data_IF_123401427981
#
_entry.id   IF_123401427981
#
_cell.length_a   1.000
_cell.length_b   1.000
_cell.length_c   1.000
_cell.angle_alpha   90.00
_cell.angle_beta   90.00
_cell.angle_gamma   90.00
#
_symmetry.space_group_name_H-M   'P 1'
#
loop_
_entity.id
_entity.type
_entity.pdbx_description
1 polymer ?
#
# COMPACT_ATOMS: atom_id res chain seq x y z
N UNK A 1 -15.52 -18.75 9.93
CA UNK A 1 -15.53 -18.40 10.86
C UNK A 1 -15.27 -19.36 12.47
N UNK A 2 -15.05 -18.93 13.18
CA UNK A 2 -14.49 -19.33 14.55
C UNK A 2 -15.31 -19.05 15.50
N UNK A 3 -16.50 -19.95 15.98
CA UNK A 3 -17.29 -20.10 17.08
C UNK A 3 -17.32 -21.39 17.86
N UNK A 4 -17.62 -21.37 19.10
CA UNK A 4 -17.75 -22.50 20.07
C UNK A 4 -19.68 -22.92 19.31
N UNK A 5 -20.28 -21.82 19.29
CA UNK A 5 -22.11 -22.21 18.90
C UNK A 5 -22.53 -21.31 17.73
N UNK A 6 -23.26 -22.17 17.39
CA UNK A 6 -23.95 -21.31 16.03
C UNK A 6 -25.16 -20.45 16.61
N UNK A 7 -25.02 -19.29 16.22
CA UNK A 7 -26.33 -18.35 16.78
C UNK A 7 -27.12 -18.56 15.73
N UNK A 8 -28.71 -18.48 16.06
CA UNK A 8 -29.24 -18.08 14.95
C UNK A 8 -29.38 -17.02 14.03
N UNK A 9 -28.87 -15.85 14.68
CA UNK A 9 -27.82 -14.93 13.19
C UNK A 9 -26.70 -15.70 12.22
N UNK A 10 -26.30 -16.74 12.72
CA UNK A 10 -25.12 -17.20 12.10
C UNK A 10 -25.50 -18.11 10.92
N UNK A 11 -26.84 -19.08 11.62
CA UNK A 11 -27.32 -20.03 10.96
C UNK A 11 -28.09 -19.01 9.90
N UNK A 12 -28.72 -18.37 9.91
CA UNK A 12 -29.64 -17.43 8.55
C UNK A 12 -28.78 -16.56 7.84
N UNK A 13 -27.17 -16.51 8.16
CA UNK A 13 -26.07 -16.14 6.76
C UNK A 13 -25.50 -16.97 6.49
N UNK A 14 -25.50 -17.88 7.29
CA UNK A 14 -24.87 -19.73 6.58
C UNK A 14 -26.36 -19.94 5.46
N UNK A 15 -27.11 -20.12 5.67
CA UNK A 15 -28.18 -20.29 4.95
C UNK A 15 -28.67 -19.47 3.92
N UNK A 16 -28.65 -18.28 4.01
CA UNK A 16 -28.69 -17.44 2.91
C UNK A 16 -27.62 -17.41 1.89
N UNK A 17 -26.08 -17.86 2.26
CA UNK A 17 -24.89 -18.02 1.90
C UNK A 17 -25.43 -19.30 0.93
N UNK A 18 -25.29 -20.22 1.29
CA UNK A 18 -25.54 -21.35 1.06
C UNK A 18 -26.64 -21.43 -0.31
N UNK A 19 -27.69 -20.91 -0.29
CA UNK A 19 -28.78 -20.69 -1.17
C UNK A 19 -28.25 -19.71 -2.14
N UNK A 20 -27.41 -18.71 -2.00
CA UNK A 20 -27.05 -17.72 -3.14
C UNK A 20 -25.77 -18.58 -4.10
N UNK A 21 -24.76 -19.70 -3.53
CA UNK A 21 -24.15 -20.08 -3.73
C UNK A 21 -24.47 -21.22 -4.86
N UNK A 22 -25.75 -21.89 -3.92
CA UNK A 22 -25.98 -23.28 -4.98
C UNK A 22 -26.51 -22.13 -6.44
N UNK A 23 -27.49 -21.18 -6.63
CA UNK A 23 -27.73 -20.76 -7.76
C UNK A 23 -26.66 -19.82 -8.91
N UNK A 24 -25.39 -19.36 -7.91
CA UNK A 24 -24.36 -19.14 -8.80
C UNK A 24 -23.55 -20.30 -9.35
N UNK A 25 -23.32 -21.60 -8.73
CA UNK A 25 -22.41 -22.79 -9.26
C UNK A 25 -23.93 -23.00 -10.42
N UNK A 26 -25.32 -23.28 -10.24
CA UNK A 26 -25.87 -23.75 -11.14
C UNK A 26 -25.85 -23.12 -12.43
N UNK A 27 -25.90 -21.74 -12.47
CA UNK A 27 -25.58 -20.58 -13.43
C UNK A 27 -24.07 -20.46 -14.31
N UNK A 28 -23.26 -21.05 -13.37
CA UNK A 28 -21.97 -21.14 -13.79
C UNK A 28 -21.84 -22.69 -14.66
N UNK A 29 -22.34 -23.68 -14.28
CA UNK A 29 -22.33 -25.19 -14.93
C UNK A 29 -23.26 -24.36 -16.33
N UNK A 30 -24.43 -24.16 -16.40
CA UNK A 30 -25.25 -23.75 -16.92
C UNK A 30 -24.39 -22.79 -18.43
N UNK A 31 -23.78 -21.89 -17.94
CA UNK A 31 -22.87 -21.24 -18.92
C UNK A 31 -21.27 -21.24 -19.27
N UNK A 32 -20.98 -22.51 -18.75
CA UNK A 32 -19.63 -22.74 -18.56
C UNK A 32 -18.63 -21.60 -17.81
N UNK A 33 -19.23 -21.11 -16.91
CA UNK A 33 -18.30 -20.03 -16.31
C UNK A 33 -17.54 -20.63 -15.31
N UNK A 34 -16.42 -20.39 -15.65
CA UNK A 34 -15.28 -20.60 -14.27
C UNK A 34 -14.90 -19.40 -13.59
N UNK A 35 -14.82 -19.69 -12.05
CA UNK A 35 -15.09 -18.61 -11.19
C UNK A 35 -13.32 -18.29 -10.86
N UNK A 36 -13.07 -16.70 -11.38
CA UNK A 36 -11.74 -16.07 -11.25
C UNK A 36 -11.69 -14.93 -10.54
N UNK A 37 -10.18 -14.97 -10.04
CA UNK A 37 -10.37 -13.47 -9.12
C UNK A 37 -10.32 -12.50 -9.71
N UNK A 38 -10.92 -11.35 -9.20
CA UNK A 38 -10.78 -9.98 -9.94
C UNK A 38 -9.97 -9.77 -9.65
N UNK A 39 -8.88 -9.17 -11.22
CA UNK A 39 -8.27 -8.32 -11.21
C UNK A 39 -8.29 -6.47 -10.98
N UNK A 40 -8.11 -5.97 -10.31
CA UNK A 40 -8.72 -4.02 -10.00
C UNK A 40 -7.59 -3.81 -10.59
N UNK A 41 -7.07 -2.65 -10.71
CA UNK A 41 -5.77 -1.77 -10.67
C UNK A 41 -6.16 -0.91 -9.77
N UNK A 42 -5.07 -0.41 -9.15
CA UNK A 42 -5.30 0.24 -7.88
C UNK A 42 -5.31 1.72 -8.64
N UNK A 43 -6.39 2.40 -8.63
CA UNK A 43 -6.74 3.70 -9.25
C UNK A 43 -5.64 4.72 -8.52
N UNK A 44 -4.77 5.25 -8.95
CA UNK A 44 -3.32 6.45 -8.18
C UNK A 44 -4.17 7.76 -8.09
N UNK A 45 -5.15 7.88 -7.02
CA UNK A 45 -5.81 8.81 -7.19
C UNK A 45 -4.75 10.22 -6.97
N UNK A 46 -3.49 10.11 -6.56
CA UNK A 46 -2.37 10.82 -6.70
C UNK A 46 -1.78 10.99 -7.78
N UNK A 47 -1.59 10.46 -9.26
CA UNK A 47 -1.48 10.67 -10.45
C UNK A 47 -1.73 12.00 -10.94
N UNK A 48 -2.82 12.37 -10.80
CA UNK A 48 -3.63 13.44 -11.21
C UNK A 48 -3.04 15.05 -10.93
N UNK A 49 -2.86 14.68 -9.57
CA UNK A 49 -2.22 16.11 -8.88
C UNK A 49 -0.94 16.38 -9.06
N UNK A 50 -0.34 15.36 -8.87
CA UNK A 50 1.54 15.21 -9.26
C UNK A 50 1.67 15.54 -10.86
N UNK A 51 1.14 15.73 -11.71
CA UNK A 51 1.58 15.67 -13.19
C UNK A 51 1.68 17.63 -13.59
N UNK A 52 1.22 18.22 -12.83
CA UNK A 52 1.04 19.76 -13.00
C UNK A 52 2.21 20.90 -12.34
N UNK A 53 3.08 20.51 -11.48
CA UNK A 53 3.57 21.46 -11.13
C UNK A 53 5.19 21.07 -10.08
N UNK A 54 6.46 20.32 -11.16
CA UNK A 54 7.41 20.12 -10.92
C UNK A 54 8.46 21.27 -11.36
N UNK A 55 8.61 22.47 -11.54
CA UNK A 55 9.63 22.61 -12.22
C UNK A 55 11.13 22.08 -11.53
N UNK A 56 11.78 21.76 -12.48
CA UNK A 56 13.01 21.00 -11.87
C UNK A 56 13.81 21.89 -11.02
N UNK A 57 14.14 21.55 -9.69
CA UNK A 57 15.13 22.11 -9.54
C UNK A 57 16.22 22.06 -9.37
N UNK A 58 17.46 22.78 -9.25
CA UNK A 58 18.91 22.37 -9.78
C UNK A 58 19.32 21.65 -8.76
N UNK A 59 20.17 20.78 -9.39
CA UNK A 59 20.30 19.84 -7.96
C UNK A 59 21.96 20.18 -7.24
N UNK A 60 21.76 21.14 -5.70
CA UNK A 60 23.06 21.29 -5.06
C UNK A 60 23.28 19.80 -5.10
N UNK A 61 24.62 19.99 -5.51
CA UNK A 61 25.53 19.33 -5.24
C UNK A 61 25.91 19.11 -3.26
N UNK A 62 25.48 17.91 -3.12
CA UNK A 62 25.64 17.56 -1.28
C UNK A 62 26.40 17.09 -1.58
N UNK A 63 27.86 17.49 -1.40
CA UNK A 63 29.24 16.74 -0.91
C UNK A 63 28.94 15.47 -0.40
N UNK A 64 29.55 14.42 -1.75
CA UNK A 64 29.95 13.05 -0.91
C UNK A 64 30.95 12.82 -0.48
N UNK A 65 30.88 12.38 0.83
CA UNK A 65 31.66 11.74 1.97
C UNK A 65 31.23 10.04 2.56
N UNK A 66 31.75 9.36 2.24
CA UNK A 66 31.47 8.01 2.10
C UNK A 66 30.65 7.52 3.42
N UNK A 67 29.13 7.67 3.43
CA UNK A 67 28.57 7.15 4.24
C UNK A 67 28.51 5.26 4.89
N UNK A 68 29.45 5.05 5.46
CA UNK A 68 29.34 3.25 5.71
C UNK A 68 28.43 3.02 6.14
N UNK A 69 27.52 1.60 5.65
CA UNK A 69 26.17 0.98 4.96
C UNK A 69 25.24 1.14 6.65
N UNK A 70 26.19 0.70 7.88
CA UNK A 70 25.92 0.32 8.80
C UNK A 70 24.95 1.99 9.42
N UNK A 71 25.39 2.92 9.03
CA UNK A 71 25.00 4.21 9.01
C UNK A 71 23.56 4.88 8.27
N UNK A 72 23.79 4.38 7.19
CA UNK A 72 22.93 4.57 6.59
C UNK A 72 21.18 3.56 6.87
N UNK A 73 21.89 2.52 7.00
CA UNK A 73 20.40 1.80 7.91
C UNK A 73 19.68 1.91 9.10
N UNK A 74 20.62 2.62 9.67
CA UNK A 74 20.11 3.11 10.90
C UNK A 74 19.06 4.45 10.58
N UNK A 75 20.08 5.24 9.75
CA UNK A 75 19.13 6.53 9.33
C UNK A 75 17.86 6.82 8.46
N UNK A 76 17.73 5.77 7.72
CA UNK A 76 16.50 4.85 6.79
C UNK A 76 15.33 4.83 7.88
N UNK A 77 15.62 3.76 8.91
CA UNK A 77 14.97 3.24 9.87
C UNK A 77 14.44 4.22 11.16
N UNK A 78 15.48 5.51 11.11
CA UNK A 78 14.68 7.00 12.26
C UNK A 78 13.56 8.17 10.67
N UNK A 79 14.19 8.02 9.91
CA UNK A 79 12.97 8.18 8.41
C UNK A 79 11.61 8.00 8.46
N UNK A 80 11.77 6.43 8.58
CA UNK A 80 10.46 5.26 8.81
C UNK A 80 10.17 5.75 9.88
N UNK A 81 10.09 6.01 10.74
CA UNK A 81 9.51 6.55 11.94
C UNK A 81 9.25 8.06 11.66
N UNK A 82 10.01 8.72 11.35
CA UNK A 82 9.69 9.97 11.38
C UNK A 82 8.27 10.57 10.02
N UNK A 83 8.57 9.95 9.34
CA UNK A 83 7.32 9.66 8.73
C UNK A 83 6.32 9.44 8.91
N UNK A 84 5.98 8.31 9.67
CA UNK A 84 4.68 8.02 10.76
C UNK A 84 4.36 8.89 11.51
N UNK A 85 5.35 9.64 12.48
CA UNK A 85 5.04 10.28 13.27
C UNK A 85 4.18 11.86 12.60
N UNK A 86 5.24 12.00 11.31
CA UNK A 86 4.30 13.60 10.67
C UNK A 86 2.38 13.28 10.48
N UNK A 87 2.97 11.54 9.67
CA UNK A 87 1.31 11.15 9.40
C UNK A 87 0.27 11.02 10.38
N UNK A 88 0.52 10.50 11.51
CA UNK A 88 -0.12 10.97 12.79
C UNK A 88 -0.43 12.13 13.23
N UNK A 89 0.35 13.25 13.01
CA UNK A 89 0.41 14.70 13.02
C UNK A 89 -0.50 15.37 12.02
N UNK A 90 -0.85 14.62 10.76
CA UNK A 90 -1.57 15.58 9.96
C UNK A 90 -1.12 16.00 9.28
N UNK A 91 0.41 16.22 9.69
CA UNK A 91 1.54 16.86 8.48
C UNK A 91 2.03 16.14 7.18
N UNK A 92 1.41 16.13 6.47
CA UNK A 92 1.66 15.19 5.03
C UNK A 92 2.65 16.03 4.33
N UNK A 93 3.06 17.37 4.29
CA UNK A 93 4.13 18.31 3.08
C UNK A 93 4.99 17.83 3.85
N UNK A 94 5.16 17.43 5.27
CA UNK A 94 6.79 17.31 5.70
C UNK A 94 6.50 15.66 5.83
N UNK A 95 5.51 14.85 5.45
CA UNK A 95 5.94 13.56 5.36
C UNK A 95 6.50 13.53 3.77
N UNK A 96 5.58 14.15 3.16
CA UNK A 96 6.52 13.80 1.51
C UNK A 96 7.55 14.46 1.13
N UNK A 97 8.18 15.13 1.91
CA UNK A 97 9.56 15.59 2.25
C UNK A 97 10.53 14.59 2.54
N UNK A 98 10.17 13.68 3.55
CA UNK A 98 10.80 13.01 4.02
C UNK A 98 10.92 11.31 3.66
N UNK A 99 9.48 11.39 2.60
CA UNK A 99 9.54 10.03 1.92
C UNK A 99 10.64 10.36 0.81
N UNK A 100 10.89 11.51 -0.01
CA UNK A 100 11.65 11.68 -1.19
C UNK A 100 12.88 11.62 -0.55
N UNK A 101 13.14 12.24 0.61
CA UNK A 101 14.62 12.11 1.45
C UNK A 101 15.11 10.26 1.19
N UNK A 102 13.81 9.66 2.16
CA UNK A 102 13.69 7.79 2.01
C UNK A 102 14.35 7.44 0.73
N UNK A 103 13.55 7.83 0.03
CA UNK A 103 13.73 7.35 -1.47
C UNK A 103 15.28 7.02 -2.16
N UNK A 104 15.68 8.54 -1.71
CA UNK A 104 16.97 9.15 -2.46
C UNK A 104 18.11 7.85 -1.76
N UNK A 105 18.18 7.75 -0.34
CA UNK A 105 19.32 7.15 0.72
C UNK A 105 18.51 5.41 0.34
N UNK A 106 17.79 4.85 -0.15
CA UNK A 106 17.57 3.69 -0.52
C UNK A 106 17.83 3.41 -1.91
N UNK A 107 17.91 4.31 -2.77
CA UNK A 107 18.94 4.17 -4.42
C UNK A 107 20.25 4.40 -4.31
N UNK A 108 20.63 5.36 -3.33
CA UNK A 108 22.13 4.66 -2.59
C UNK A 108 22.45 3.72 -1.73
N UNK A 109 21.54 3.47 -1.08
CA UNK A 109 22.05 1.65 -0.25
C UNK A 109 21.88 0.54 -1.93
N UNK A 110 21.56 0.74 -2.58
CA UNK A 110 21.51 -0.12 -3.83
C UNK A 110 22.04 -0.09 -4.66
N UNK A 111 22.98 1.10 -4.88
CA UNK A 111 23.73 1.33 -5.73
C UNK A 111 25.25 0.81 -5.30
N UNK A 112 25.59 0.62 -3.91
CA UNK A 112 26.56 0.17 -3.17
C UNK A 112 26.81 -1.38 -3.25
#
# INVERSE_FOLDING_TARGET
MFADTITDSMRRTLDETARRRQHQQQYNEEHGITPEGIKKSIVDILSSIYEKDYLSVPVEEMEDEGVEPKKLSKMIKKLRKDINEAAKRWDFERAAQLRDRLARLEQMELAI
#
